data_IF_048459241943
#
_entry.id   IF_048459241943
#
_cell.length_a   1.000
_cell.length_b   1.000
_cell.length_c   1.000
_cell.angle_alpha   90.00
_cell.angle_beta   90.00
_cell.angle_gamma   90.00
#
_symmetry.space_group_name_H-M   'P 1'
#
loop_
_entity.id
_entity.type
_entity.pdbx_description
1 polymer ?
2 water ?
#
# COMPACT_ATOMS: atom_id res chain seq x y z
N UNK A 1 -0.12 -0.65 -3.53
CA UNK A 1 -0.53 -1.95 -2.95
C UNK A 1 -1.79 -1.69 -2.11
N UNK A 2 -2.41 -2.79 -1.68
CA UNK A 2 -3.49 -2.78 -0.71
C UNK A 2 -3.00 -3.09 0.71
N UNK A 3 -1.74 -2.78 0.95
CA UNK A 3 -1.15 -2.85 2.27
C UNK A 3 -0.94 -1.43 2.77
N UNK A 4 -1.57 -1.12 3.90
CA UNK A 4 -1.59 0.22 4.46
C UNK A 4 -0.20 0.83 4.53
N UNK A 5 -0.03 1.97 3.87
CA UNK A 5 1.24 2.67 3.90
C UNK A 5 2.22 2.34 2.80
N UNK A 6 1.83 1.49 1.85
CA UNK A 6 2.74 1.05 0.81
C UNK A 6 2.11 1.36 -0.54
N UNK A 7 2.57 2.44 -1.18
CA UNK A 7 1.95 2.89 -2.40
C UNK A 7 1.98 1.84 -3.49
N UNK A 8 0.93 1.75 -4.28
CA UNK A 8 0.82 0.75 -5.37
C UNK A 8 0.34 -0.63 -4.89
#
# INVERSE_FOLDING_TARGET
TIIFGFGG
#
